data_IF_519039942834
#
_entry.id   IF_519039942834
#
_cell.length_a   1.000
_cell.length_b   1.000
_cell.length_c   1.000
_cell.angle_alpha   90.00
_cell.angle_beta   90.00
_cell.angle_gamma   90.00
#
_symmetry.space_group_name_H-M   'P 1'
#
loop_
_entity.id
_entity.type
_entity.pdbx_description
1 polymer ?
#
# COMPACT_ATOMS: atom_id res chain seq x y z
N UNK A 1 -25.82 44.43 -36.63
CA UNK A 1 -26.24 44.09 -37.56
C UNK A 1 -25.80 42.00 -37.60
N UNK A 2 -24.82 41.84 -36.67
CA UNK A 2 -24.22 40.48 -36.50
C UNK A 2 -25.28 39.40 -35.39
N UNK A 3 -25.82 40.38 -34.93
CA UNK A 3 -26.92 40.07 -33.69
C UNK A 3 -28.23 39.26 -34.01
N UNK A 4 -28.44 40.15 -34.76
CA UNK A 4 -30.50 39.89 -35.35
C UNK A 4 -30.23 38.87 -36.31
N UNK A 5 -28.71 38.86 -37.18
CA UNK A 5 -28.79 37.20 -38.64
C UNK A 5 -28.72 36.37 -37.64
N UNK A 6 -28.06 35.93 -36.67
CA UNK A 6 -27.79 35.18 -35.72
C UNK A 6 -29.16 34.54 -34.85
N UNK A 7 -29.58 35.63 -34.00
CA UNK A 7 -30.94 35.41 -33.79
C UNK A 7 -32.27 34.73 -35.11
N UNK A 8 -32.35 35.49 -36.19
CA UNK A 8 -32.86 35.02 -36.67
C UNK A 8 -32.65 33.22 -37.16
N UNK A 9 -31.29 33.01 -37.62
CA UNK A 9 -30.95 31.79 -38.13
C UNK A 9 -31.19 30.69 -36.46
N UNK A 10 -31.08 31.07 -35.76
CA UNK A 10 -31.35 30.49 -34.31
C UNK A 10 -32.89 29.97 -34.17
N UNK A 11 -33.55 30.73 -34.40
CA UNK A 11 -35.37 31.06 -34.08
C UNK A 11 -35.70 30.21 -35.50
N UNK A 12 -35.33 30.38 -36.87
CA UNK A 12 -35.68 29.52 -38.02
C UNK A 12 -35.44 28.08 -37.87
N UNK A 13 -34.02 27.60 -36.88
CA UNK A 13 -33.68 26.24 -37.33
C UNK A 13 -33.79 25.88 -35.58
N UNK A 14 -34.87 26.03 -34.65
CA UNK A 14 -34.73 25.99 -33.47
C UNK A 14 -34.54 24.25 -33.08
N UNK A 15 -35.48 23.57 -33.98
CA UNK A 15 -35.33 22.15 -34.03
C UNK A 15 -34.23 21.40 -33.99
N UNK A 16 -33.13 22.17 -35.14
CA UNK A 16 -31.79 21.14 -35.31
C UNK A 16 -31.44 21.64 -34.37
N UNK A 17 -30.66 23.21 -34.05
CA UNK A 17 -29.81 23.18 -32.70
C UNK A 17 -30.29 22.59 -31.71
N UNK A 18 -31.39 22.75 -31.26
CA UNK A 18 -32.42 21.41 -29.77
C UNK A 18 -31.34 20.34 -29.97
N UNK A 19 -31.96 19.32 -31.16
CA UNK A 19 -30.69 17.89 -31.71
C UNK A 19 -29.33 17.97 -31.39
N UNK A 20 -28.66 19.41 -31.88
CA UNK A 20 -27.29 19.52 -32.08
C UNK A 20 -26.84 19.49 -30.70
N UNK A 21 -27.23 20.34 -30.00
CA UNK A 21 -27.08 20.44 -28.54
C UNK A 21 -27.28 19.35 -27.50
N UNK A 22 -28.80 18.55 -27.78
CA UNK A 22 -28.90 17.29 -27.09
C UNK A 22 -27.86 16.15 -27.41
N UNK A 23 -27.50 16.20 -28.62
CA UNK A 23 -25.98 15.38 -29.14
C UNK A 23 -25.39 15.36 -28.78
N UNK A 24 -24.36 17.08 -28.37
CA UNK A 24 -23.16 16.92 -27.88
C UNK A 24 -23.73 16.39 -25.97
N UNK A 25 -24.91 16.98 -25.60
CA UNK A 25 -24.67 16.91 -24.17
C UNK A 25 -24.42 15.35 -24.05
N UNK A 26 -25.57 14.50 -24.63
CA UNK A 26 -25.25 12.76 -24.77
C UNK A 26 -23.99 12.21 -24.85
N UNK A 27 -22.86 13.03 -26.15
CA UNK A 27 -21.96 12.55 -26.31
C UNK A 27 -21.14 12.72 -25.28
N UNK A 28 -21.09 14.12 -24.66
CA UNK A 28 -20.37 14.65 -23.49
C UNK A 28 -20.67 13.76 -22.01
N UNK A 29 -22.11 13.46 -21.92
CA UNK A 29 -22.06 12.37 -20.84
C UNK A 29 -21.59 11.23 -20.95
N UNK A 30 -21.62 10.24 -22.10
CA UNK A 30 -20.89 9.36 -22.64
C UNK A 30 -19.11 9.35 -22.41
N UNK A 31 -18.38 10.35 -22.68
CA UNK A 31 -17.23 10.70 -22.03
C UNK A 31 -17.19 10.61 -20.97
N UNK A 32 -18.13 11.39 -20.26
CA UNK A 32 -17.85 11.68 -18.70
C UNK A 32 -17.75 10.48 -18.04
N UNK A 33 -18.35 9.47 -18.56
CA UNK A 33 -18.59 7.99 -18.17
C UNK A 33 -16.85 7.04 -17.88
N UNK A 34 -16.55 7.43 -18.65
CA UNK A 34 -14.67 7.44 -18.57
C UNK A 34 -13.45 8.09 -17.62
N UNK A 35 -14.64 8.81 -17.14
CA UNK A 35 -13.49 9.23 -16.55
C UNK A 35 -13.14 8.96 -15.14
N UNK A 36 -12.08 8.07 -14.91
CA UNK A 36 -10.80 7.59 -13.84
C UNK A 36 -10.46 8.61 -13.01
N UNK A 37 -11.37 9.01 -11.59
CA UNK A 37 -10.51 10.04 -11.07
C UNK A 37 -8.98 9.63 -10.18
N UNK A 38 -7.96 9.70 -11.17
CA UNK A 38 -6.62 9.30 -10.93
C UNK A 38 -6.18 10.32 -9.57
N UNK A 39 -6.29 9.90 -8.43
CA UNK A 39 -5.29 10.10 -6.86
C UNK A 39 -3.75 10.57 -7.36
N UNK A 40 -3.12 10.75 -8.34
CA UNK A 40 -1.81 11.09 -8.10
C UNK A 40 -1.36 12.29 -7.53
N UNK A 41 -1.10 12.32 -6.39
CA UNK A 41 -0.06 13.39 -5.53
C UNK A 41 0.42 13.91 -6.67
N UNK A 42 0.01 15.27 -7.14
CA UNK A 42 0.31 16.00 -8.53
C UNK A 42 1.91 16.04 -8.02
N UNK A 43 2.44 15.52 -9.37
CA UNK A 43 3.60 16.07 -9.95
C UNK A 43 3.53 17.71 -9.93
N UNK A 44 4.31 18.08 -8.83
CA UNK A 44 4.17 19.58 -8.91
C UNK A 44 5.31 19.82 -9.81
N UNK A 45 6.08 19.32 -9.99
CA UNK A 45 7.42 19.36 -11.09
C UNK A 45 7.30 18.36 -12.55
N UNK A 46 7.35 19.50 -13.21
CA UNK A 46 7.39 18.92 -14.81
C UNK A 46 8.79 17.45 -14.95
N UNK A 47 7.72 16.29 -15.94
CA UNK A 47 8.76 16.05 -16.07
C UNK A 47 10.03 15.61 -16.29
N UNK A 48 10.75 16.78 -17.35
CA UNK A 48 11.65 17.11 -17.30
C UNK A 48 12.87 17.71 -16.62
N UNK A 49 12.13 18.12 -15.45
CA UNK A 49 12.75 18.78 -14.32
C UNK A 49 14.08 17.19 -13.61
N UNK A 50 15.52 17.20 -13.46
CA UNK A 50 16.37 15.95 -12.96
C UNK A 50 15.69 15.80 -12.11
N UNK A 51 15.07 16.07 -11.15
CA UNK A 51 14.52 16.07 -9.42
C UNK A 51 13.54 14.99 -10.35
N UNK A 52 12.91 15.16 -10.80
CA UNK A 52 11.50 13.92 -11.47
C UNK A 52 12.09 12.82 -11.97
N UNK A 53 13.20 13.46 -12.71
CA UNK A 53 13.51 11.85 -13.30
C UNK A 53 14.84 11.19 -12.39
N UNK A 54 15.19 12.10 -11.24
CA UNK A 54 15.72 11.05 -10.29
C UNK A 54 14.82 10.30 -9.32
N UNK A 55 13.83 11.04 -9.06
CA UNK A 55 12.61 10.60 -8.37
C UNK A 55 11.91 9.42 -9.05
N UNK A 56 11.56 9.75 -11.04
CA UNK A 56 11.26 8.20 -11.50
C UNK A 56 12.63 7.12 -11.31
N UNK A 57 13.44 7.06 -11.54
CA UNK A 57 14.78 5.94 -11.42
C UNK A 57 14.73 5.42 -9.68
N UNK A 58 14.61 6.40 -8.79
CA UNK A 58 14.24 5.66 -7.48
C UNK A 58 13.18 4.98 -7.18
N UNK A 59 11.87 5.46 -7.66
CA UNK A 59 10.40 4.59 -7.71
C UNK A 59 10.28 3.04 -8.71
N UNK A 60 11.64 3.23 -9.63
CA UNK A 60 11.48 2.14 -10.64
C UNK A 60 12.65 1.30 -9.97
N UNK A 61 13.49 1.71 -9.64
CA UNK A 61 14.75 0.85 -8.72
C UNK A 61 14.13 -0.05 -6.96
N UNK A 62 13.46 1.29 -6.64
CA UNK A 62 13.15 0.62 -5.10
C UNK A 62 11.59 0.16 -5.06
N UNK A 63 10.29 0.49 -5.80
CA UNK A 63 9.08 0.54 -5.88
C UNK A 63 8.53 1.57 -5.32
N UNK A 64 6.91 2.02 -4.86
CA UNK A 64 6.44 3.26 -4.77
C UNK A 64 6.25 2.87 -3.33
N UNK A 65 6.72 3.96 -2.36
CA UNK A 65 6.85 3.85 -0.69
C UNK A 65 5.37 4.40 -0.72
N UNK A 66 4.53 5.11 -1.23
CA UNK A 66 2.96 5.04 -1.25
C UNK A 66 2.23 4.39 -1.31
N UNK A 67 2.27 2.82 -1.44
CA UNK A 67 1.45 2.00 -1.29
C UNK A 67 1.95 0.77 -0.04
N UNK A 68 2.40 1.48 1.20
CA UNK A 68 2.89 0.97 1.89
C UNK A 68 1.65 1.42 3.07
N UNK A 69 0.79 0.24 4.26
CA UNK A 69 0.29 0.51 5.62
C UNK A 69 1.18 0.02 6.34
N UNK A 70 1.16 0.86 7.37
CA UNK A 70 1.86 0.20 8.58
C UNK A 70 0.55 0.12 9.85
N UNK A 71 0.57 -0.99 10.54
CA UNK A 71 -0.32 -1.39 11.41
C UNK A 71 0.83 -1.06 12.55
N UNK A 72 0.38 -0.33 14.21
CA UNK A 72 1.15 -0.80 14.94
C UNK A 72 0.25 -0.65 16.08
N UNK A 73 0.92 -1.71 16.83
CA UNK A 73 0.20 -1.90 18.23
C UNK A 73 1.01 -1.88 19.89
N UNK A 74 0.46 -1.56 20.27
CA UNK A 74 1.14 -1.35 21.87
C UNK A 74 1.16 -2.42 22.41
N UNK A 75 1.54 -3.33 23.08
CA UNK A 75 1.01 -4.42 24.40
C UNK A 75 2.45 -4.98 24.92
N UNK A 76 2.62 -4.62 26.07
CA UNK A 76 3.32 -5.32 27.07
C UNK A 76 3.50 -6.63 27.43
N UNK A 77 2.84 -7.54 26.54
CA UNK A 77 2.26 -8.74 27.09
C UNK A 77 2.47 -9.48 25.51
N UNK A 78 2.72 -8.75 24.69
CA UNK A 78 2.88 -9.26 23.00
C UNK A 78 3.46 -10.73 22.97
N UNK A 79 4.44 -11.22 23.66
CA UNK A 79 5.33 -12.47 23.78
C UNK A 79 4.23 -13.65 24.40
N UNK A 80 3.20 -13.37 25.17
CA UNK A 80 2.41 -14.38 25.63
C UNK A 80 1.50 -14.95 24.86
N UNK A 81 1.58 -16.38 24.68
CA UNK A 81 0.90 -17.13 23.59
C UNK A 81 -0.27 -17.20 23.13
N UNK A 82 -1.29 -16.50 24.22
CA UNK A 82 -2.68 -16.02 23.23
C UNK A 82 -3.05 -14.78 22.54
N UNK A 83 -1.84 -13.28 22.92
CA UNK A 83 -1.53 -12.65 22.01
C UNK A 83 -0.85 -12.91 20.66
N UNK A 84 0.44 -13.60 20.60
CA UNK A 84 0.89 -13.91 19.39
C UNK A 84 0.26 -15.07 18.35
N UNK A 85 -1.08 -15.61 19.28
CA UNK A 85 -1.76 -16.59 18.53
C UNK A 85 -3.17 -15.43 17.81
N UNK A 86 -3.60 -14.34 18.30
CA UNK A 86 -4.32 -13.33 17.90
C UNK A 86 -3.51 -12.42 16.57
N UNK A 87 -2.08 -12.26 17.04
CA UNK A 87 -1.69 -11.40 15.96
C UNK A 87 -1.33 -12.03 14.77
N UNK A 88 -0.78 -13.49 15.10
CA UNK A 88 -1.18 -14.19 13.94
C UNK A 88 -1.90 -14.59 13.09
N UNK A 89 -3.49 -14.70 13.39
CA UNK A 89 -4.47 -15.18 13.00
C UNK A 89 -4.66 -13.42 12.61
N UNK A 90 -4.58 -12.18 12.40
CA UNK A 90 -4.52 -11.03 12.06
C UNK A 90 -3.28 -11.01 10.76
N UNK A 91 -2.18 -11.36 11.06
CA UNK A 91 -1.53 -11.23 9.81
C UNK A 91 -2.01 -12.17 8.95
N UNK A 92 -1.96 -13.54 9.20
CA UNK A 92 -3.23 -14.15 8.20
C UNK A 92 -4.29 -13.78 7.46
N UNK A 93 -5.45 -13.12 8.17
CA UNK A 93 -6.44 -12.31 7.61
C UNK A 93 -6.26 -11.41 6.34
N UNK A 94 -5.37 -10.44 6.72
CA UNK A 94 -4.45 -9.46 6.38
C UNK A 94 -3.90 -9.84 4.46
N UNK A 95 -3.30 -11.34 5.11
CA UNK A 95 -2.93 -12.04 3.77
C UNK A 95 -3.92 -12.26 2.47
N UNK A 96 -4.91 -12.46 3.12
CA UNK A 96 -6.27 -13.08 2.91
C UNK A 96 -6.99 -11.92 2.40
N UNK A 97 -7.30 -10.86 2.19
CA UNK A 97 -7.64 -9.38 1.96
C UNK A 97 -7.02 -9.37 0.54
N UNK A 98 -8.20 -9.13 -0.49
CA UNK A 98 -7.86 -9.08 -2.30
C UNK A 98 -7.08 -7.79 -2.04
N UNK A 99 -5.79 -6.96 -2.46
CA UNK A 99 -4.62 -6.69 -2.63
C UNK A 99 -4.03 -5.97 -1.98
N UNK A 100 -4.37 -6.98 -0.91
CA UNK A 100 -2.50 -6.82 -0.43
C UNK A 100 -1.38 -7.77 -0.72
N UNK A 101 -0.58 -6.98 -1.38
CA UNK A 101 0.57 -8.32 -2.03
C UNK A 101 1.77 -8.99 -1.16
N UNK A 102 1.97 -8.04 -0.30
CA UNK A 102 3.02 -8.23 1.21
C UNK A 102 2.56 -8.25 2.36
N UNK A 103 2.62 -9.05 3.33
CA UNK A 103 2.21 -8.25 4.95
C UNK A 103 3.75 -8.86 5.19
N UNK A 104 4.52 -7.92 6.27
CA UNK A 104 5.70 -8.32 7.08
C UNK A 104 5.75 -8.19 8.40
N UNK A 105 5.63 -9.13 9.11
CA UNK A 105 5.84 -8.27 10.39
C UNK A 105 6.76 -9.65 11.05
N UNK A 106 6.91 -9.45 12.67
CA UNK A 106 7.85 -9.60 13.48
C UNK A 106 7.88 -11.14 13.66
N UNK A 107 6.35 -11.66 13.28
CA UNK A 107 6.62 -13.51 13.51
C UNK A 107 6.89 -14.13 11.64
N UNK A 108 7.18 -13.20 10.79
CA UNK A 108 7.76 -13.49 9.99
C UNK A 108 8.99 -13.44 9.28
N UNK A 109 9.80 -12.82 10.66
CA UNK A 109 11.21 -11.99 10.41
C UNK A 109 12.40 -13.27 10.78
N UNK A 110 13.06 -13.10 9.92
CA UNK A 110 14.30 -14.31 9.97
C UNK A 110 15.47 -13.58 10.58
N UNK A 111 16.09 -14.25 10.90
CA UNK A 111 18.07 -14.16 10.97
C UNK A 111 18.70 -14.56 10.20
N UNK A 112 19.98 -14.46 10.63
CA UNK A 112 21.22 -15.01 9.89
C UNK A 112 21.85 -15.29 10.70
N UNK A 113 22.27 -16.69 10.80
CA UNK A 113 23.40 -17.22 11.53
C UNK A 113 24.30 -17.95 11.21
N UNK A 114 25.02 -18.30 11.72
CA UNK A 114 26.97 -19.43 11.27
C UNK A 114 26.34 -20.18 11.46
N UNK A 115 26.05 -21.36 10.64
CA UNK A 115 25.82 -22.99 10.67
C UNK A 115 27.45 -23.27 10.98
N UNK A 116 27.56 -23.65 12.31
CA UNK A 116 28.91 -24.35 13.00
C UNK A 116 29.76 -25.36 12.12
N UNK A 117 28.58 -26.27 11.25
CA UNK A 117 29.01 -27.59 10.69
C UNK A 117 29.49 -27.23 8.65
N UNK A 118 28.67 -26.28 8.53
CA UNK A 118 29.22 -25.23 7.02
C UNK A 118 30.07 -24.23 7.29
N UNK A 119 30.02 -23.40 7.97
CA UNK A 119 30.66 -21.71 8.45
C UNK A 119 30.03 -21.16 7.09
N UNK A 120 29.09 -21.78 6.92
CA UNK A 120 28.11 -20.39 5.49
C UNK A 120 26.51 -19.94 6.60
N UNK A 121 26.40 -19.11 6.40
CA UNK A 121 25.69 -18.37 6.33
C UNK A 121 24.17 -18.92 6.10
N UNK A 122 23.37 -19.15 7.03
CA UNK A 122 21.67 -20.05 7.28
C UNK A 122 20.80 -18.62 7.65
N UNK A 123 19.48 -18.89 6.78
CA UNK A 123 18.94 -18.37 7.30
C UNK A 123 17.52 -19.10 8.66
N UNK A 124 17.28 -17.79 10.01
CA UNK A 124 16.51 -18.85 10.67
C UNK A 124 15.58 -17.97 11.52
N UNK A 125 14.41 -18.58 11.02
CA UNK A 125 13.58 -17.88 11.97
C UNK A 125 13.15 -17.64 13.16
N UNK A 126 12.89 -15.98 13.24
CA UNK A 126 12.87 -15.90 14.67
C UNK A 126 11.88 -16.35 15.39
N UNK A 127 10.38 -16.92 15.07
CA UNK A 127 9.64 -17.45 15.69
C UNK A 127 9.48 -18.74 14.89
N UNK A 128 9.92 -19.90 15.43
CA UNK A 128 10.10 -21.51 15.20
C UNK A 128 9.01 -22.14 15.66
N UNK A 129 8.22 -21.69 16.62
CA UNK A 129 7.00 -22.29 17.46
C UNK A 129 6.20 -21.12 18.51
N UNK A 130 5.16 -21.38 18.59
CA UNK A 130 4.47 -20.83 19.15
C UNK A 130 4.28 -21.20 20.71
N UNK A 131 4.80 -20.40 21.82
CA UNK A 131 5.79 -20.76 22.95
C UNK A 131 4.27 -21.40 23.66
N UNK A 132 4.66 -22.48 24.97
CA UNK A 132 3.66 -23.18 25.55
C UNK A 132 3.71 -22.95 27.22
N UNK A 133 4.71 -22.13 27.47
CA UNK A 133 5.05 -21.28 28.74
C UNK A 133 5.81 -20.41 28.99
N UNK A 134 5.32 -19.98 30.38
CA UNK A 134 6.17 -18.51 30.59
C UNK A 134 7.68 -18.24 30.36
N UNK A 135 8.45 -19.51 30.50
CA UNK A 135 10.03 -19.89 30.58
C UNK A 135 10.30 -19.82 28.95
N UNK A 136 9.19 -20.19 28.12
CA UNK A 136 9.52 -20.02 26.42
C UNK A 136 9.15 -18.98 26.06
N UNK A 137 7.72 -18.36 26.69
CA UNK A 137 7.82 -16.80 26.34
C UNK A 137 8.98 -15.94 26.14
N UNK A 138 9.50 -15.90 27.84
CA UNK A 138 10.78 -14.91 28.07
C UNK A 138 11.92 -15.20 27.15
N UNK A 139 12.11 -16.69 26.39
CA UNK A 139 13.17 -16.62 26.11
C UNK A 139 12.99 -16.19 24.66
N UNK A 140 11.75 -16.21 23.71
CA UNK A 140 11.28 -15.88 22.53
C UNK A 140 11.87 -14.44 23.11
N UNK A 141 10.79 -13.50 23.35
CA UNK A 141 11.12 -12.20 23.68
C UNK A 141 12.89 -12.13 23.51
N UNK A 142 13.82 -12.36 24.64
CA UNK A 142 14.65 -12.24 24.81
C UNK A 142 15.77 -12.36 23.31
N UNK A 143 15.32 -13.67 22.74
CA UNK A 143 15.80 -14.16 20.94
C UNK A 143 15.37 -13.20 20.53
N UNK A 144 13.75 -12.48 20.13
CA UNK A 144 13.83 -11.33 19.10
C UNK A 144 14.56 -9.86 19.35
N UNK A 145 14.56 -9.59 20.51
CA UNK A 145 14.93 -8.49 21.43
C UNK A 145 16.80 -8.32 21.18
N UNK A 146 17.42 -9.61 20.89
CA UNK A 146 18.77 -9.70 20.56
C UNK A 146 19.38 -9.20 18.70
N UNK A 147 18.30 -8.69 18.59
CA UNK A 147 18.66 -8.97 16.87
C UNK A 147 17.78 -7.63 16.65
N UNK A 148 19.04 -6.87 16.71
CA UNK A 148 19.01 -5.20 16.88
C UNK A 148 18.48 -4.80 15.31
N UNK A 149 17.98 -5.39 14.20
CA UNK A 149 18.22 -4.87 12.74
C UNK A 149 16.80 -4.80 12.78
N UNK A 150 15.69 -5.45 13.44
CA UNK A 150 14.07 -4.90 13.35
C UNK A 150 13.95 -4.09 14.54
N UNK A 151 14.96 -3.59 15.27
CA UNK A 151 14.40 -2.61 15.77
C UNK A 151 14.24 -1.52 15.43
N UNK A 152 13.15 -0.75 15.57
CA UNK A 152 12.41 0.49 14.83
C UNK A 152 11.98 0.68 13.26
N UNK A 153 12.12 -0.99 12.80
CA UNK A 153 11.70 -1.17 11.99
C UNK A 153 9.75 -2.12 12.19
N UNK A 154 10.15 -3.31 12.80
CA UNK A 154 8.81 -4.11 13.22
C UNK A 154 8.77 -4.40 15.08
N UNK A 155 9.23 -3.63 15.57
CA UNK A 155 8.93 -3.48 16.84
C UNK A 155 9.99 -2.46 17.38
N UNK A 156 9.40 -1.62 18.70
CA UNK A 156 10.18 -0.45 19.16
C UNK A 156 9.40 -0.22 20.77
N UNK A 157 10.23 -1.03 21.94
CA UNK A 157 9.83 -0.97 23.25
C UNK A 157 8.96 -1.95 23.19
N UNK A 158 7.42 -1.80 23.68
CA UNK A 158 6.31 -2.67 23.54
C UNK A 158 5.49 -2.45 22.57
N UNK A 159 5.85 -1.77 21.17
CA UNK A 159 4.90 -1.49 19.99
C UNK A 159 5.55 -1.95 19.63
N UNK A 160 4.79 -3.27 18.48
CA UNK A 160 5.25 -4.24 17.14
C UNK A 160 4.21 -3.42 16.19
N UNK A 161 5.23 -3.38 15.27
CA UNK A 161 4.76 -3.23 14.12
C UNK A 161 4.53 -4.38 12.66
N UNK A 162 3.03 -4.38 11.65
CA UNK A 162 3.55 -5.07 10.65
C UNK A 162 3.48 -3.88 9.28
N UNK A 163 3.75 -4.13 8.53
CA UNK A 163 4.21 -3.58 7.06
C UNK A 163 3.52 -4.04 6.03
N UNK A 164 2.38 -3.53 5.61
CA UNK A 164 1.50 -3.98 4.09
C UNK A 164 1.82 -3.17 3.08
N UNK A 165 1.96 -4.11 2.04
CA UNK A 165 1.66 -3.31 1.07
C UNK A 165 1.01 -3.74 0.20
N UNK A 166 0.83 -2.96 -0.46
CA UNK A 166 -0.84 -2.70 -1.14
C UNK A 166 -0.83 -2.54 -2.90
N UNK A 167 -1.25 -3.63 -3.37
CA UNK A 167 -1.11 -3.69 -5.01
C UNK A 167 -1.81 -2.25 -5.63
N UNK A 168 -0.98 -1.71 -6.31
CA UNK A 168 -0.98 -0.42 -6.61
C UNK A 168 -2.43 0.08 -7.60
N UNK A 169 -2.55 -1.03 -8.44
CA UNK A 169 -3.96 -0.71 -9.35
C UNK A 169 -4.95 -0.89 -8.47
N UNK A 170 -5.24 -1.05 -7.45
CA UNK A 170 -5.91 -1.68 -6.26
C UNK A 170 -6.55 0.06 -5.87
N UNK A 171 -5.23 1.19 -5.22
CA UNK A 171 -4.88 2.22 -4.34
C UNK A 171 -6.02 3.13 -6.04
N UNK A 172 -5.50 3.15 -6.80
CA UNK A 172 -6.14 3.94 -8.12
C UNK A 172 -7.43 3.52 -8.77
N UNK A 173 -8.02 2.44 -8.35
CA UNK A 173 -9.54 2.29 -8.72
C UNK A 173 -9.75 1.94 -10.14
N UNK A 174 -8.67 1.45 -10.52
CA UNK A 174 -8.48 0.84 -12.19
C UNK A 174 -9.57 -0.42 -11.87
N UNK A 175 -10.58 0.00 -11.80
CA UNK A 175 -11.53 -1.14 -12.69
C UNK A 175 -11.75 -0.98 -14.21
#
# INVERSE_FOLDING_TARGET
>A
MFWTVLTRILLRNRLAWLVTVGLATAFMAYQGTSVAMTYEFAKLMPDTDSVSIEYDQLVEEFGQVSNTVVIAMEDADFFQREHLEQWLELMSDLKAVDGVEHVQSLTEAYGLYVDSVTEKLAPDTLFQFLPENGEEEIALEARVKSWPFYKGILYQGDTYMAVLRIDENRLYNKE
#
